data_IF_685040394570
#
_entry.id   IF_685040394570
#
_cell.length_a   1.000
_cell.length_b   1.000
_cell.length_c   1.000
_cell.angle_alpha   90.00
_cell.angle_beta   90.00
_cell.angle_gamma   90.00
#
_symmetry.space_group_name_H-M   'P 1'
#
loop_
_entity.id
_entity.type
_entity.pdbx_description
1 polymer ?
#
# COMPACT_ATOMS: atom_id res chain seq x y z
N UNK A 1 -5.27 -1.53 33.18
CA UNK A 1 -4.49 -0.93 31.80
C UNK A 1 -4.09 -1.88 30.86
N UNK A 2 -4.41 -1.95 29.66
CA UNK A 2 -3.82 -3.36 29.42
C UNK A 2 -3.33 -3.01 28.15
N UNK A 3 -2.15 -3.32 28.03
CA UNK A 3 -1.05 -3.27 27.23
C UNK A 3 -1.43 -3.96 25.65
N UNK A 4 -2.08 -2.99 24.73
CA UNK A 4 -1.98 -3.44 23.61
C UNK A 4 -1.16 -3.32 22.57
N UNK A 5 -0.10 -4.49 22.70
CA UNK A 5 0.64 -5.02 21.87
C UNK A 5 0.32 -5.29 20.45
N UNK A 6 -0.10 -3.83 19.46
CA UNK A 6 -0.88 -4.30 18.28
C UNK A 6 0.53 -4.87 17.55
N UNK A 7 0.78 -6.14 17.51
CA UNK A 7 1.99 -6.79 17.33
C UNK A 7 1.57 -6.27 15.14
N UNK A 8 2.75 -5.20 14.98
CA UNK A 8 3.24 -4.49 13.52
C UNK A 8 2.77 -6.03 12.27
N UNK A 9 3.55 -6.79 12.80
CA UNK A 9 4.36 -7.68 11.78
C UNK A 9 3.50 -9.42 12.52
N UNK A 10 2.86 -10.07 11.33
CA UNK A 10 2.63 -11.27 12.00
C UNK A 10 3.56 -12.49 11.50
N UNK A 11 4.10 -13.22 12.43
CA UNK A 11 4.95 -14.06 12.59
C UNK A 11 3.82 -15.31 12.85
N UNK A 12 4.17 -16.57 12.07
CA UNK A 12 3.51 -18.05 11.87
C UNK A 12 2.38 -17.67 10.73
N UNK A 13 1.54 -19.19 10.82
CA UNK A 13 0.54 -19.50 9.58
C UNK A 13 -0.39 -18.23 9.82
N UNK A 14 -0.67 -17.79 8.48
CA UNK A 14 -2.19 -17.61 8.49
C UNK A 14 -2.60 -17.33 7.46
N UNK A 15 -4.48 -17.83 6.87
CA UNK A 15 -5.33 -17.92 6.10
C UNK A 15 -4.54 -17.46 4.58
N UNK A 16 -3.55 -16.52 4.80
CA UNK A 16 -2.75 -16.05 3.31
C UNK A 16 -2.20 -16.91 2.89
N UNK A 17 -1.48 -18.07 4.24
CA UNK A 17 -0.79 -18.80 3.78
C UNK A 17 -1.79 -20.02 3.09
N UNK A 18 -2.56 -20.33 3.20
CA UNK A 18 -3.49 -21.70 1.79
C UNK A 18 -4.01 -20.80 0.43
N UNK A 19 -3.49 -19.73 0.57
CA UNK A 19 -3.80 -18.87 -1.00
C UNK A 19 -2.25 -19.38 -1.56
N UNK A 20 -1.32 -18.36 -0.79
CA UNK A 20 -0.18 -17.81 -1.16
C UNK A 20 1.11 -18.71 -0.39
N UNK A 21 1.81 -19.72 -1.38
CA UNK A 21 2.76 -20.59 -0.51
C UNK A 21 3.98 -19.63 0.51
N UNK A 22 4.38 -20.25 1.50
CA UNK A 22 5.08 -19.03 1.79
C UNK A 22 6.20 -18.82 1.31
N UNK A 23 6.94 -19.61 0.42
CA UNK A 23 8.21 -19.68 -0.28
C UNK A 23 7.28 -18.40 -1.39
N UNK A 24 6.47 -18.95 -1.86
CA UNK A 24 6.06 -17.69 -3.38
C UNK A 24 5.92 -15.83 -2.66
N UNK A 25 5.64 -16.48 -1.53
CA UNK A 25 5.62 -14.58 -0.87
C UNK A 25 6.77 -13.95 -0.75
N UNK A 26 7.72 -14.82 0.05
CA UNK A 26 9.50 -14.55 0.31
C UNK A 26 9.91 -14.18 -1.01
N UNK A 27 9.72 -15.52 -1.93
CA UNK A 27 10.32 -14.85 -3.68
C UNK A 27 9.61 -13.46 -4.22
N UNK A 28 8.67 -13.39 -3.46
CA UNK A 28 7.46 -11.96 -4.29
C UNK A 28 8.44 -11.03 -3.83
N UNK A 29 8.58 -11.04 -2.39
CA UNK A 29 9.11 -10.03 -1.96
C UNK A 29 10.53 -9.78 -2.13
N UNK A 30 11.30 -10.73 -2.77
CA UNK A 30 12.92 -10.16 -3.33
C UNK A 30 12.00 -9.10 -4.84
N UNK A 31 11.38 -9.62 -5.34
CA UNK A 31 11.28 -8.73 -6.73
C UNK A 31 9.90 -8.80 -6.52
N UNK A 32 9.03 -7.88 -5.95
CA UNK A 32 7.45 -7.70 -6.37
C UNK A 32 7.04 -7.69 -7.77
N UNK A 33 7.87 -6.40 -8.30
CA UNK A 33 7.78 -6.29 -9.85
C UNK A 33 7.67 -7.35 -10.89
N UNK A 34 8.97 -7.47 -10.72
CA UNK A 34 8.91 -9.05 -11.45
C UNK A 34 8.26 -10.12 -11.42
N UNK A 35 8.05 -10.59 -10.22
CA UNK A 35 6.91 -11.80 -9.81
C UNK A 35 5.50 -11.33 -10.36
N UNK A 36 4.88 -10.09 -10.14
CA UNK A 36 3.86 -9.55 -10.42
C UNK A 36 3.28 -9.57 -11.99
N UNK A 37 4.73 -9.75 -12.57
CA UNK A 37 4.58 -9.02 -14.35
C UNK A 37 4.78 -10.97 -14.71
N UNK A 38 5.08 -12.03 -14.15
CA UNK A 38 5.11 -13.42 -14.79
C UNK A 38 4.30 -14.42 -13.71
N UNK A 39 3.04 -13.55 -12.86
CA UNK A 39 1.98 -14.08 -11.94
C UNK A 39 1.13 -14.33 -12.99
N UNK A 40 0.46 -15.62 -13.20
CA UNK A 40 -0.70 -16.09 -14.06
C UNK A 40 -2.02 -14.96 -13.66
N UNK A 41 -2.48 -14.11 -14.82
CA UNK A 41 -3.20 -13.43 -15.25
C UNK A 41 -4.71 -14.23 -15.15
N UNK A 42 -4.79 -15.27 -14.16
CA UNK A 42 -6.06 -15.69 -13.88
C UNK A 42 -7.11 -14.06 -13.03
N UNK A 43 -7.87 -13.72 -14.14
CA UNK A 43 -8.79 -12.31 -14.19
C UNK A 43 -9.83 -13.15 -13.60
N UNK A 44 -10.48 -12.57 -12.36
CA UNK A 44 -11.85 -12.95 -11.78
C UNK A 44 -12.70 -12.27 -12.74
N UNK A 45 -13.33 -13.03 -13.55
CA UNK A 45 -14.33 -13.10 -14.39
C UNK A 45 -15.53 -11.81 -13.54
N UNK A 46 -15.80 -10.89 -14.18
CA UNK A 46 -16.36 -9.83 -14.13
C UNK A 46 -17.78 -9.90 -13.90
N UNK A 47 -18.84 -10.60 -13.29
CA UNK A 47 -20.47 -10.71 -13.23
C UNK A 47 -20.96 -9.47 -13.85
N UNK A 48 -22.55 -9.47 -14.19
CA UNK A 48 -23.22 -8.40 -14.21
C UNK A 48 -23.52 -7.71 -13.38
N UNK A 49 -23.49 -7.85 -12.24
CA UNK A 49 -24.07 -7.44 -10.99
C UNK A 49 -22.79 -6.60 -10.18
N UNK A 50 -21.36 -7.01 -10.56
CA UNK A 50 -20.33 -6.66 -9.98
C UNK A 50 -20.34 -5.16 -11.13
N UNK A 51 -20.62 -5.50 -12.42
CA UNK A 51 -20.33 -4.74 -13.45
C UNK A 51 -20.83 -3.12 -13.52
N UNK A 52 -22.63 -3.58 -13.43
CA UNK A 52 -23.48 -2.54 -12.78
C UNK A 52 -23.65 -1.80 -11.58
N UNK A 53 -23.16 -2.56 -10.69
CA UNK A 53 -22.17 -1.64 -9.29
C UNK A 53 -21.43 -0.38 -9.48
N UNK A 54 -20.10 -0.96 -10.70
CA UNK A 54 -18.72 -0.19 -10.61
C UNK A 54 -19.33 0.63 -11.63
N UNK A 55 -20.29 0.63 -12.74
CA UNK A 55 -20.38 1.61 -13.86
C UNK A 55 -20.20 2.84 -13.65
N UNK A 56 -21.67 3.40 -12.79
CA UNK A 56 -21.67 5.20 -12.03
C UNK A 56 -20.35 5.36 -11.86
N UNK A 57 -19.61 5.03 -10.93
CA UNK A 57 -18.66 5.47 -10.22
C UNK A 57 -17.32 5.47 -11.52
N UNK A 58 -17.15 4.62 -12.15
CA UNK A 58 -16.23 4.40 -12.93
C UNK A 58 -16.80 5.65 -14.34
N UNK A 59 -17.75 5.58 -15.15
CA UNK A 59 -18.26 6.16 -15.92
C UNK A 59 -17.45 8.15 -15.27
N UNK A 60 -17.99 8.54 -14.29
CA UNK A 60 -17.37 9.73 -13.72
C UNK A 60 -15.99 9.92 -13.28
N UNK A 61 -15.63 8.70 -13.16
CA UNK A 61 -14.26 8.87 -12.92
C UNK A 61 -13.26 9.02 -14.53
N UNK A 62 -13.55 8.14 -15.41
CA UNK A 62 -12.88 8.23 -16.22
C UNK A 62 -13.09 9.26 -17.19
N UNK A 63 -14.84 10.29 -17.17
CA UNK A 63 -14.50 11.45 -17.61
C UNK A 63 -13.19 13.08 -16.64
N UNK A 64 -13.03 12.49 -15.69
CA UNK A 64 -12.20 13.44 -15.43
C UNK A 64 -10.61 13.57 -15.96
N UNK A 65 -10.10 14.48 -15.86
CA UNK A 65 -9.00 15.33 -16.93
C UNK A 65 -7.46 14.42 -16.63
N UNK A 66 -8.11 14.18 -15.29
CA UNK A 66 -6.65 13.28 -14.89
C UNK A 66 -7.05 11.84 -14.57
N UNK A 67 -7.95 11.09 -14.84
CA UNK A 67 -8.08 9.85 -14.63
C UNK A 67 -6.95 8.68 -15.09
N UNK A 68 -6.13 9.10 -16.34
CA UNK A 68 -5.22 8.50 -16.42
C UNK A 68 -3.86 7.94 -15.62
N UNK A 69 -3.41 9.42 -14.89
CA UNK A 69 -2.45 9.64 -14.09
C UNK A 69 -2.87 9.11 -12.79
N UNK A 70 -4.20 8.75 -12.67
CA UNK A 70 -4.90 8.38 -11.24
C UNK A 70 -4.58 6.84 -11.27
N UNK A 71 -5.18 5.97 -12.60
CA UNK A 71 -5.02 4.86 -13.00
C UNK A 71 -3.48 4.28 -13.28
N UNK A 72 -2.72 5.19 -13.53
CA UNK A 72 -1.26 4.72 -13.75
C UNK A 72 -0.56 4.88 -12.15
N UNK A 73 -1.09 5.65 -11.25
CA UNK A 73 -0.36 5.42 -10.19
C UNK A 73 -0.61 4.38 -9.24
N UNK A 74 -2.15 3.80 -9.51
CA UNK A 74 -2.48 2.65 -8.57
C UNK A 74 -2.13 1.91 -9.41
N UNK A 75 -2.29 1.36 -10.96
CA UNK A 75 -1.40 0.31 -11.72
C UNK A 75 -0.02 -0.19 -11.42
N UNK A 76 0.72 1.11 -10.61
CA UNK A 76 2.18 1.37 -10.24
C UNK A 76 2.51 0.32 -8.92
N UNK A 77 1.53 0.69 -7.93
CA UNK A 77 1.32 0.23 -6.74
C UNK A 77 0.62 -1.05 -6.73
N UNK A 78 0.03 -1.78 -7.54
CA UNK A 78 -0.36 -3.11 -7.94
C UNK A 78 1.01 -3.87 -8.22
N UNK A 79 1.42 -3.59 -9.19
CA UNK A 79 2.34 -3.64 -9.58
C UNK A 79 3.69 -3.78 -8.70
N UNK A 80 4.16 -2.68 -8.19
CA UNK A 80 5.32 -2.78 -6.68
C UNK A 80 5.06 -3.20 -5.45
N UNK A 81 3.90 -3.14 -5.21
CA UNK A 81 3.50 -3.21 -3.50
C UNK A 81 2.37 -4.10 -3.17
N UNK A 82 1.57 -4.76 -4.44
CA UNK A 82 0.56 -5.58 -3.69
C UNK A 82 0.82 -7.37 -4.22
N UNK A 83 0.60 -7.98 -2.97
CA UNK A 83 0.69 -9.34 -3.39
C UNK A 83 -0.39 -10.26 -4.28
N UNK A 84 0.65 -10.75 -5.50
CA UNK A 84 -0.74 -11.63 -6.50
C UNK A 84 -1.53 -11.06 -6.66
N UNK A 85 -1.79 -9.42 -7.39
CA UNK A 85 -2.58 -8.96 -7.58
C UNK A 85 -3.95 -9.05 -8.17
N UNK A 86 -3.66 -10.19 -9.47
CA UNK A 86 -4.74 -11.14 -10.14
C UNK A 86 -4.66 -11.89 -9.32
N UNK A 87 -4.57 -12.97 -8.13
CA UNK A 87 -5.02 -14.03 -7.42
C UNK A 87 -5.75 -13.47 -6.14
N UNK A 88 -5.30 -12.21 -5.42
CA UNK A 88 -5.96 -11.96 -4.21
C UNK A 88 -6.76 -10.91 -4.37
N UNK A 89 -7.61 -10.50 -5.74
CA UNK A 89 -8.22 -9.17 -5.75
C UNK A 89 -9.35 -9.58 -4.91
N UNK A 90 -10.41 -8.49 -4.36
CA UNK A 90 -11.48 -9.10 -3.48
C UNK A 90 -11.14 -9.50 -2.29
N UNK A 91 -10.71 -10.50 -1.96
CA UNK A 91 -10.42 -11.36 -0.93
C UNK A 91 -9.25 -10.71 0.30
N UNK A 92 -7.64 -9.89 -0.52
CA UNK A 92 -7.51 -9.46 0.06
C UNK A 92 -7.09 -8.40 -0.07
N UNK A 93 -7.50 -7.66 -1.49
CA UNK A 93 -7.46 -6.33 -1.73
C UNK A 93 -8.45 -5.91 -2.48
N UNK A 94 -8.70 -4.67 -2.47
CA UNK A 94 -10.09 -4.27 -3.26
C UNK A 94 -9.28 -2.01 -3.90
N UNK A 95 -10.04 -1.68 -4.76
CA UNK A 95 -9.74 -0.45 -4.80
C UNK A 95 -10.97 0.23 -5.37
N UNK A 96 -11.30 1.55 -4.87
CA UNK A 96 -12.19 2.04 -4.73
C UNK A 96 -12.20 3.51 -6.11
N UNK A 97 -13.06 3.82 -6.65
CA UNK A 97 -13.21 5.50 -7.67
C UNK A 97 -14.01 6.04 -6.83
N UNK A 98 -13.85 7.26 -6.39
CA UNK A 98 -14.60 8.57 -6.04
C UNK A 98 -15.57 7.82 -4.80
N UNK A 99 -15.02 7.34 -3.78
CA UNK A 99 -15.51 6.94 -2.78
C UNK A 99 -16.58 8.33 -1.55
N UNK A 100 -17.50 8.00 -1.18
CA UNK A 100 -18.23 8.98 -0.43
C UNK A 100 -17.39 9.21 0.77
N UNK A 101 -16.53 9.17 0.78
CA UNK A 101 -15.57 9.71 1.99
C UNK A 101 -15.45 11.25 2.06
N UNK A 102 -15.86 11.84 2.92
CA UNK A 102 -15.39 13.36 3.05
C UNK A 102 -15.05 14.12 3.90
N UNK A 103 -13.80 14.46 3.42
CA UNK A 103 -12.31 14.42 5.07
C UNK A 103 -12.66 16.17 4.97
N UNK A 104 -13.48 16.89 4.28
CA UNK A 104 -13.86 18.56 4.45
C UNK A 104 -14.78 18.86 3.87
N UNK A 105 -14.98 20.06 3.46
CA UNK A 105 -15.32 20.94 2.31
C UNK A 105 -14.94 21.30 1.12
N UNK A 106 -15.03 20.48 0.48
CA UNK A 106 -14.48 20.30 -1.67
C UNK A 106 -13.63 19.48 -1.28
N UNK A 107 -13.13 18.53 -0.26
CA UNK A 107 -11.89 17.63 -0.37
C UNK A 107 -12.96 16.39 -0.83
N UNK A 108 -12.12 16.08 -2.06
CA UNK A 108 -12.06 14.64 -2.77
C UNK A 108 -11.35 13.19 -2.45
N UNK A 109 -11.74 12.48 -2.24
CA UNK A 109 -10.87 11.37 -2.55
C UNK A 109 -11.15 10.99 -4.02
N UNK A 110 -10.16 10.70 -4.85
CA UNK A 110 -10.30 10.11 -6.06
C UNK A 110 -10.28 8.57 -5.83
N UNK A 111 -9.19 7.85 -5.17
CA UNK A 111 -9.04 6.55 -5.41
C UNK A 111 -8.65 6.18 -3.96
N UNK A 112 -8.96 4.79 -3.77
CA UNK A 112 -8.45 4.12 -2.54
C UNK A 112 -7.97 2.61 -3.19
N UNK A 113 -6.89 2.08 -2.57
CA UNK A 113 -6.34 0.69 -2.59
C UNK A 113 -6.45 0.40 -0.97
N UNK A 114 -7.27 -0.14 -0.61
CA UNK A 114 -7.32 -0.96 0.71
C UNK A 114 -6.57 -2.42 0.67
N UNK A 115 -6.32 -2.90 2.01
CA UNK A 115 -5.63 -4.32 1.88
C UNK A 115 -6.28 -5.17 3.24
N UNK A 116 -7.20 -5.98 3.99
CA UNK A 116 -7.28 -6.22 4.94
C UNK A 116 -8.22 -5.19 5.11
N UNK A 117 -7.57 -4.63 6.89
CA UNK A 117 -8.64 -3.30 7.17
C UNK A 117 -8.16 -1.88 6.62
N UNK A 118 -6.95 -1.56 6.02
CA UNK A 118 -6.57 -0.59 6.08
C UNK A 118 -6.19 -0.17 4.47
N UNK A 119 -6.55 1.71 5.01
CA UNK A 119 -6.54 2.23 3.32
C UNK A 119 -5.14 2.46 3.07
N UNK A 120 -4.56 1.27 2.35
CA UNK A 120 -2.76 1.69 1.99
C UNK A 120 -2.47 2.23 0.56
N UNK A 121 -3.09 3.05 -0.30
CA UNK A 121 -2.99 4.22 -1.49
C UNK A 121 -4.21 4.55 -1.34
N UNK A 122 -3.51 6.14 -1.07
CA UNK A 122 -4.81 6.90 -1.57
C UNK A 122 -4.65 8.13 -2.21
N UNK A 123 -5.47 8.39 -3.22
CA UNK A 123 -4.99 9.99 -3.86
C UNK A 123 -6.34 10.54 -4.21
N UNK A 124 -5.88 12.01 -3.33
CA UNK A 124 -6.97 13.03 -3.22
C UNK A 124 -6.66 13.91 -4.30
N UNK A 125 -7.81 14.74 -3.91
CA UNK A 125 -7.96 16.22 -4.47
C UNK A 125 -8.93 17.50 -3.87
N UNK A 126 -7.69 18.32 -3.00
CA UNK A 126 -8.49 19.31 -2.52
C UNK A 126 -9.24 20.50 -3.13
N UNK A 127 -9.83 21.30 -2.30
CA UNK A 127 -10.61 22.16 -3.17
C UNK A 127 -9.91 22.87 -4.28
N UNK A 128 -9.20 23.24 -4.04
CA UNK A 128 -8.36 24.07 -4.88
C UNK A 128 -7.06 23.60 -5.35
N UNK A 129 -6.86 22.98 -4.86
CA UNK A 129 -4.78 22.43 -4.43
C UNK A 129 -5.06 21.10 -5.48
N UNK A 130 -3.56 20.71 -5.89
CA UNK A 130 -3.30 19.16 -6.83
C UNK A 130 -3.74 17.81 -6.40
N UNK A 131 -4.14 16.72 -7.10
CA UNK A 131 -3.78 15.78 -6.44
C UNK A 131 -2.65 14.87 -5.98
N UNK A 132 -2.55 15.33 -4.69
CA UNK A 132 -2.35 14.03 -4.18
C UNK A 132 -2.05 13.15 -3.67
N UNK A 133 -0.92 11.93 -3.63
CA UNK A 133 -1.13 10.61 -2.97
C UNK A 133 -0.47 10.46 -1.84
N UNK A 134 -1.09 9.60 -1.12
CA UNK A 134 -0.39 9.30 0.49
C UNK A 134 -0.63 7.60 0.56
N UNK A 135 0.26 6.59 0.86
CA UNK A 135 0.74 5.70 1.17
C UNK A 135 1.10 5.10 1.91
N UNK A 136 0.53 4.03 2.88
CA UNK A 136 1.21 3.48 4.27
C UNK A 136 2.73 2.55 3.60
N UNK A 137 3.60 2.54 4.60
CA UNK A 137 4.77 1.92 3.99
C UNK A 137 5.21 1.60 5.52
N UNK A 138 6.19 0.35 6.03
CA UNK A 138 6.94 -0.25 6.76
C UNK A 138 8.33 0.78 6.80
N UNK A 139 8.07 1.80 8.08
CA UNK A 139 9.22 2.35 8.47
C UNK A 139 10.74 1.87 8.87
N UNK A 140 10.46 0.35 9.08
CA UNK A 140 11.80 -0.21 9.40
C UNK A 140 12.70 -0.55 8.28
N UNK A 141 12.11 -0.70 6.90
CA UNK A 141 12.32 -0.98 6.07
C UNK A 141 12.95 0.51 5.21
N UNK A 142 12.76 1.96 5.31
CA UNK A 142 13.03 2.92 5.26
C UNK A 142 14.45 3.38 5.89
N UNK A 143 15.17 3.59 4.35
CA UNK A 143 16.85 4.20 5.24
C UNK A 143 16.76 4.89 6.30
N UNK A 144 17.87 5.28 7.45
CA UNK A 144 18.57 6.26 8.69
C UNK A 144 17.98 7.63 7.60
N UNK A 145 17.84 8.70 8.13
CA UNK A 145 18.04 10.00 7.56
C UNK A 145 17.31 10.28 6.08
N UNK A 146 16.18 9.15 6.23
CA UNK A 146 15.63 9.00 4.53
C UNK A 146 14.97 10.21 4.49
N UNK A 147 14.27 11.15 5.29
CA UNK A 147 13.50 12.58 5.24
C UNK A 147 14.58 13.52 4.87
N UNK A 148 15.88 13.08 4.68
CA UNK A 148 16.49 14.46 3.94
C UNK A 148 16.61 14.02 2.28
N UNK A 149 16.92 13.16 2.00
CA UNK A 149 16.05 12.06 0.44
C UNK A 149 15.17 12.75 0.25
N UNK A 150 14.04 12.15 0.51
CA UNK A 150 12.76 12.41 0.22
C UNK A 150 12.59 13.57 0.03
N UNK A 151 13.13 14.41 1.18
CA UNK A 151 12.47 16.05 0.26
C UNK A 151 13.44 16.51 -1.26
N UNK A 152 14.43 15.60 -1.58
CA UNK A 152 14.93 16.12 -3.04
C UNK A 152 13.65 15.74 -3.94
N UNK A 153 12.72 15.23 -4.01
CA UNK A 153 11.15 14.80 -4.42
C UNK A 153 10.39 15.05 -3.98
N UNK A 154 10.33 16.18 -2.84
CA UNK A 154 8.97 16.59 -2.49
C UNK A 154 8.26 15.36 -1.51
N UNK A 155 8.48 14.99 -1.18
CA UNK A 155 8.02 13.25 -0.60
C UNK A 155 8.22 13.64 0.88
N UNK A 156 7.37 13.72 1.69
CA UNK A 156 6.84 14.09 3.20
C UNK A 156 6.42 12.50 3.78
N UNK A 157 7.51 12.11 5.05
CA UNK A 157 6.89 11.72 5.83
C UNK A 157 5.57 12.17 7.44
N UNK A 158 4.28 11.78 7.10
CA UNK A 158 3.42 12.43 7.66
C UNK A 158 3.10 11.22 9.19
N UNK A 159 3.93 10.33 9.40
CA UNK A 159 3.82 9.28 10.29
C UNK A 159 2.87 8.22 10.39
N UNK A 160 2.39 7.84 11.94
CA UNK A 160 1.05 6.89 11.98
C UNK A 160 -0.47 7.57 11.61
N UNK A 161 -1.05 7.18 10.56
CA UNK A 161 -1.91 7.93 10.42
C UNK A 161 -3.34 6.98 10.76
N UNK A 162 -2.98 5.53 11.36
CA UNK A 162 -4.16 4.61 11.73
C UNK A 162 -4.12 3.79 12.24
N UNK A 163 -4.79 3.93 13.27
CA UNK A 163 -5.18 2.70 14.97
C UNK A 163 -4.74 1.56 14.57
N UNK A 164 -4.94 0.81 13.54
CA UNK A 164 -4.90 -0.15 13.02
C UNK A 164 -3.86 -0.32 11.69
N UNK A 165 -2.75 0.25 12.00
CA UNK A 165 -1.51 0.46 10.97
C UNK A 165 -0.66 -0.67 11.84
N UNK A 166 -0.43 -0.10 13.17
CA UNK A 166 0.30 -1.24 14.02
C UNK A 166 1.75 -0.07 14.45
N UNK A 167 2.46 -0.62 14.91
CA UNK A 167 3.65 -0.11 15.22
C UNK A 167 4.22 0.64 14.08
N UNK A 168 4.46 0.14 13.22
CA UNK A 168 5.72 0.28 12.27
C UNK A 168 4.86 0.79 11.26
N UNK A 169 3.90 1.42 11.00
CA UNK A 169 3.47 2.35 10.22
C UNK A 169 4.09 3.39 9.87
N UNK A 170 4.46 4.07 8.39
CA UNK A 170 4.71 5.38 8.07
C UNK A 170 4.14 5.91 6.89
N UNK A 171 3.06 6.58 6.73
CA UNK A 171 2.59 7.56 5.95
C UNK A 171 3.37 8.62 5.03
N UNK A 172 3.96 8.22 3.84
CA UNK A 172 4.37 8.69 2.91
C UNK A 172 3.33 9.92 1.97
N UNK A 173 3.70 11.08 2.17
CA UNK A 173 2.57 11.53 1.53
C UNK A 173 3.70 12.54 0.11
N UNK A 174 3.24 12.67 -1.11
CA UNK A 174 3.33 12.75 -2.34
C UNK A 174 2.69 14.06 -2.78
N UNK A 175 3.21 15.43 -3.49
CA UNK A 175 2.27 16.34 -3.75
C UNK A 175 1.46 16.24 -4.54
N UNK A 176 2.13 15.35 -6.30
CA UNK A 176 1.77 14.92 -7.09
C UNK A 176 1.29 13.50 -7.43
N UNK A 177 1.08 13.01 -8.33
CA UNK A 177 0.92 11.83 -9.23
C UNK A 177 2.10 11.70 -9.73
N UNK A 178 2.95 12.43 -10.28
CA UNK A 178 4.58 12.63 -10.60
C UNK A 178 5.19 12.52 -10.09
N UNK A 179 5.13 13.14 -8.83
CA UNK A 179 5.85 12.78 -7.49
C UNK A 179 6.20 10.97 -7.09
N UNK A 180 4.24 10.79 -7.10
CA UNK A 180 4.81 9.70 -6.43
C UNK A 180 5.63 8.64 -7.57
N UNK A 181 4.75 8.98 -8.82
CA UNK A 181 5.77 8.43 -9.60
C UNK A 181 6.97 7.80 -10.31
N UNK A 182 7.51 9.37 -10.00
CA UNK A 182 8.99 9.55 -10.10
C UNK A 182 9.64 8.87 -8.56
N UNK A 183 9.04 8.87 -7.39
CA UNK A 183 9.84 8.12 -6.37
C UNK A 183 9.93 7.23 -6.15
N UNK A 184 8.51 6.60 -6.46
CA UNK A 184 8.21 5.02 -6.99
C UNK A 184 9.18 4.14 -7.77
N UNK A 185 9.76 5.36 -9.53
CA UNK A 185 10.52 5.18 -9.96
C UNK A 185 12.24 4.84 -9.17
N UNK A 186 12.85 5.81 -9.12
CA UNK A 186 13.81 6.30 -8.29
C UNK A 186 14.07 5.21 -7.15
N UNK A 187 13.19 5.32 -6.19
CA UNK A 187 13.31 4.96 -4.63
C UNK A 187 13.13 2.75 -4.61
N UNK A 188 13.98 1.91 -4.70
CA UNK A 188 14.13 0.86 -4.18
C UNK A 188 13.34 0.49 -2.58
N UNK A 189 14.07 1.62 -1.62
CA UNK A 189 13.10 1.69 -0.50
C UNK A 189 12.02 1.55 -0.07
N UNK A 190 11.37 3.01 -0.55
CA UNK A 190 9.92 2.96 -0.71
C UNK A 190 9.39 2.14 -1.11
N UNK A 191 9.48 1.28 -2.16
CA UNK A 191 9.01 0.49 -3.15
C UNK A 191 8.85 -1.18 -1.97
N UNK A 192 10.21 -1.10 -1.20
CA UNK A 192 10.46 -2.38 -0.76
C UNK A 192 9.85 -2.20 0.88
N UNK A 193 9.49 -0.79 1.40
CA UNK A 193 9.01 -0.61 2.55
C UNK A 193 7.09 -0.57 2.60
N UNK A 194 6.44 -0.37 1.37
CA UNK A 194 5.04 -0.83 0.84
C UNK A 194 4.80 -1.98 0.68
N UNK A 195 5.33 -2.56 0.28
CA UNK A 195 5.51 -4.26 -0.15
C UNK A 195 5.39 -5.10 1.05
N UNK A 196 6.17 -4.71 1.78
CA UNK A 196 6.79 -5.27 3.50
C UNK A 196 4.67 -4.86 3.86
N UNK A 197 4.66 -3.49 3.49
CA UNK A 197 3.24 -3.60 4.68
C UNK A 197 2.28 -4.00 3.99
N UNK A 198 2.07 -3.53 2.85
CA UNK A 198 1.12 -4.61 1.97
C UNK A 198 0.77 -6.22 2.30
N UNK A 199 2.06 -7.05 2.54
CA UNK A 199 2.13 -8.26 2.69
C UNK A 199 1.91 -8.74 4.16
N UNK A 200 2.07 -8.06 5.34
CA UNK A 200 1.71 -7.70 6.51
C UNK A 200 0.04 -7.99 6.91
N UNK A 201 -0.12 -6.63 5.92
CA UNK A 201 -1.78 -6.34 6.04
C UNK A 201 -2.46 -7.75 5.47
N UNK A 202 -2.03 -8.02 4.47
CA UNK A 202 -2.98 -9.44 3.56
C UNK A 202 -2.89 -10.65 4.51
N UNK A 203 -1.49 -10.70 4.93
CA UNK A 203 -1.64 -11.85 5.87
C UNK A 203 -2.63 -11.65 7.69
N UNK A 204 -2.99 -10.26 7.60
CA UNK A 204 -3.79 -10.17 9.40
C UNK A 204 -5.00 -10.43 8.75
N UNK A 205 -5.72 -10.07 7.43
CA UNK A 205 -6.87 -10.24 7.10
C UNK A 205 -7.18 -10.11 6.03
N UNK A 206 -8.78 -11.35 5.41
CA UNK A 206 -9.25 -10.78 4.40
C UNK A 206 -10.24 -9.31 4.18
N UNK A 207 -10.13 -8.82 3.13
CA UNK A 207 -10.72 -7.35 2.55
C UNK A 207 -12.22 -7.71 3.40
N UNK A 208 -12.16 -6.87 4.40
CA UNK A 208 -13.74 -6.57 4.55
C UNK A 208 -15.09 -5.90 4.60
N UNK A 209 -14.33 -4.44 5.26
CA UNK A 209 -15.57 -3.18 5.03
C UNK A 209 -15.22 -2.53 3.72
N UNK A 210 -14.10 -2.71 3.13
CA UNK A 210 -13.88 -2.39 1.77
C UNK A 210 -14.17 -2.89 0.96
N UNK A 211 -14.68 -3.97 1.02
CA UNK A 211 -15.30 -5.21 -0.02
C UNK A 211 -15.84 -4.70 -0.87
N UNK A 212 -17.38 -4.06 -0.12
CA UNK A 212 -18.21 -3.56 -0.99
C UNK A 212 -18.09 -2.39 -1.51
N UNK A 213 -17.26 -1.76 -1.40
CA UNK A 213 -16.68 -0.26 -2.09
C UNK A 213 -15.60 -0.63 -3.17
N UNK A 214 -15.50 -2.08 -3.73
CA UNK A 214 -14.56 -2.13 -4.48
C UNK A 214 -14.92 -2.28 -6.34
N UNK A 215 -14.64 -1.47 -6.64
CA UNK A 215 -14.76 -0.98 -8.24
C UNK A 215 -13.61 -2.09 -9.71
N UNK A 216 -14.86 -2.89 -9.68
CA UNK A 216 -14.03 -3.99 -10.39
C UNK A 216 -13.84 -3.44 -11.95
N UNK A 217 -14.55 -2.47 -12.48
CA UNK A 217 -13.82 -2.05 -13.71
C UNK A 217 -12.54 -0.90 -13.68
N UNK A 218 -12.32 -0.72 -12.18
CA UNK A 218 -11.49 0.07 -11.99
C UNK A 218 -9.67 -1.01 -12.02
N UNK A 219 -10.44 -1.57 -11.39
CA UNK A 219 -9.22 -2.69 -10.94
C UNK A 219 -9.10 -3.58 -12.17
N UNK A 220 -9.75 -3.92 -12.97
CA UNK A 220 -9.46 -4.86 -14.35
C UNK A 220 -7.93 -3.45 -14.87
N UNK A 221 -8.62 -2.32 -15.06
CA UNK A 221 -8.03 -1.47 -15.97
C UNK A 221 -6.31 -0.68 -15.24
N UNK A 222 -6.62 -1.21 -14.27
CA UNK A 222 -5.26 -1.11 -13.42
C UNK A 222 -4.25 -2.31 -13.28
N UNK A 223 -5.31 -3.40 -13.33
CA UNK A 223 -4.33 -4.57 -13.27
C UNK A 223 -4.03 -4.83 -14.94
N UNK A 224 -4.28 -4.27 -15.84
CA UNK A 224 -3.88 -4.37 -17.40
C UNK A 224 -3.04 -3.43 -17.67
N UNK A 225 -2.76 -2.58 -16.85
CA UNK A 225 -1.75 -1.57 -17.35
C UNK A 225 -0.93 -1.68 -16.23
N UNK A 226 -0.06 -3.10 -15.87
CA UNK A 226 1.16 -3.33 -15.08
C UNK A 226 2.11 -3.81 -16.09
N UNK A 227 2.05 -3.90 -17.18
CA UNK A 227 3.04 -4.35 -18.24
C UNK A 227 3.79 -2.75 -18.79
N UNK A 228 3.29 -1.78 -18.41
CA UNK A 228 3.46 -0.51 -18.87
C UNK A 228 4.77 0.05 -17.95
N UNK A 229 4.86 -0.97 -16.83
CA UNK A 229 5.90 -0.34 -16.28
C UNK A 229 7.48 -0.72 -16.49
N UNK A 230 8.41 -0.51 -16.93
CA UNK A 230 9.70 -1.02 -16.83
C UNK A 230 10.37 -0.17 -15.70
N UNK A 231 10.46 -1.41 -14.31
CA UNK A 231 11.29 -0.82 -13.44
C UNK A 231 12.12 -1.93 -12.57
N UNK A 232 13.44 -1.25 -12.72
CA UNK A 232 14.26 -2.19 -12.10
C UNK A 232 14.64 -2.54 -10.61
N UNK A 233 14.10 -3.46 -10.33
CA UNK A 233 14.20 -3.96 -8.81
C UNK A 233 15.54 -4.42 -8.51
N UNK A 234 17.03 -3.17 -8.00
CA UNK A 234 17.97 -3.35 -7.68
C UNK A 234 17.84 -4.37 -6.66
N UNK A 235 18.00 -5.37 -6.40
CA UNK A 235 18.04 -6.22 -4.75
C UNK A 235 18.99 -4.86 -4.46
N UNK A 236 17.98 -4.68 -2.96
CA UNK A 236 18.75 -3.84 -1.94
C UNK A 236 19.78 -4.56 -1.11
N UNK A 237 21.08 -4.21 -1.35
CA UNK A 237 22.60 -4.92 -0.26
C UNK A 237 21.66 -4.75 0.97
N UNK A 238 21.85 -5.90 2.04
CA UNK A 238 21.06 -6.69 3.27
C UNK A 238 19.39 -6.74 3.06
N UNK A 239 18.93 -7.37 2.24
CA UNK A 239 17.52 -7.96 2.02
C UNK A 239 17.49 -9.21 2.79
N UNK A 240 19.15 -9.79 2.51
CA UNK A 240 19.08 -11.12 3.19
C UNK A 240 18.82 -10.95 4.58
N UNK A 241 19.04 -10.06 5.80
CA UNK A 241 18.64 -9.91 7.24
C UNK A 241 17.02 -9.90 7.64
N UNK A 242 16.59 -8.96 6.61
CA UNK A 242 14.91 -9.31 5.97
C UNK A 242 14.08 -10.68 6.51
N UNK A 243 15.14 -11.14 4.84
CA UNK A 243 14.30 -12.41 4.66
C UNK A 243 14.74 -13.74 5.63
N UNK A 244 15.65 -13.11 6.38
CA UNK A 244 16.16 -14.19 7.23
C UNK A 244 15.20 -14.20 8.68
N UNK A 245 15.04 -12.96 9.20
CA UNK A 245 14.03 -12.48 10.04
C UNK A 245 12.19 -12.76 9.62
N UNK A 246 11.85 -12.84 8.71
CA UNK A 246 10.72 -13.78 8.00
C UNK A 246 10.91 -15.23 7.98
N UNK A 247 11.86 -15.68 7.92
CA UNK A 247 11.87 -17.40 8.34
C UNK A 247 11.45 -17.51 9.39
N UNK A 248 12.60 -16.96 10.69
CA UNK A 248 12.92 -17.27 11.88
C UNK A 248 11.74 -16.97 12.93
N UNK A 249 11.09 -15.97 12.65
CA UNK A 249 10.07 -15.18 13.40
C UNK A 249 11.20 -14.20 14.30
N UNK A 250 10.67 -13.09 14.92
CA UNK A 250 11.40 -12.15 16.00
C UNK A 250 11.75 -13.27 16.91
N UNK A 251 13.73 -13.54 17.07
CA UNK A 251 14.47 -14.08 18.55
C UNK A 251 13.76 -12.88 19.43
N UNK A 252 13.37 -13.28 20.19
CA UNK A 252 12.94 -12.89 21.56
C UNK A 252 14.01 -11.69 22.34
N UNK A 253 14.17 -10.70 21.52
CA UNK A 253 15.13 -9.84 22.06
C UNK A 253 14.19 -8.48 22.71
N UNK A 254 14.62 -8.82 24.30
CA UNK A 254 14.04 -7.91 24.58
C UNK A 254 14.87 -6.26 24.78
N UNK A 255 13.60 -5.41 23.97
CA UNK A 255 14.19 -3.92 23.94
C UNK A 255 14.12 -3.25 24.92
N UNK A 256 15.18 -2.36 25.21
CA UNK A 256 14.91 -1.23 26.34
C UNK A 256 14.03 -0.98 26.16
N UNK A 257 13.35 -0.32 27.36
CA UNK A 257 11.89 0.10 27.63
C UNK A 257 12.43 1.39 27.35
N UNK A 258 10.87 2.14 26.49
CA UNK A 258 11.20 3.04 26.43
C UNK A 258 10.41 4.21 26.96
N UNK A 259 11.28 4.49 27.88
CA UNK A 259 10.71 5.72 28.87
C UNK A 259 11.59 6.52 29.45
N UNK A 260 11.80 7.52 28.49
CA UNK A 260 12.87 8.89 28.92
C UNK A 260 12.36 10.15 27.36
N UNK A 261 11.27 9.64 26.63
CA UNK A 261 10.84 10.62 25.59
C UNK A 261 9.43 11.18 25.78
N UNK A 262 9.21 11.83 26.49
CA UNK A 262 7.81 12.67 26.72
C UNK A 262 7.73 13.44 28.13
N UNK A 263 8.35 14.46 28.32
CA UNK A 263 8.30 15.52 28.97
C UNK A 263 8.49 16.67 28.80
N UNK A 264 7.39 17.66 27.80
CA UNK A 264 8.39 18.94 28.14
C UNK A 264 7.77 19.80 27.03
N UNK A 265 6.07 20.20 27.06
CA UNK A 265 5.67 20.67 26.40
C UNK A 265 3.98 20.68 26.76
N UNK A 266 3.83 21.53 28.11
CA UNK A 266 3.00 22.16 28.47
C UNK A 266 3.20 23.05 29.80
N UNK A 267 3.70 24.45 29.63
CA UNK A 267 3.64 25.09 30.86
C UNK A 267 4.66 26.16 30.11
N UNK A 268 4.06 27.60 29.87
CA UNK A 268 3.27 28.62 30.14
C UNK A 268 2.67 29.07 29.09
#
# INVERSE_FOLDING_TARGET
>A
MFNSEHTSSIYGASEFDELIAIEDQLAWFEDPAASNLTSAHDVHPIDNNQRARSRKNWAKFTSRPDAHQVLDAVSLNLRTCTPFPFQTQIHYWGVSCLPNTRLGRGYKRLSTVSMGVLEMLWINQTPSGPVSVQMGTDYRLLPPDFERELATCDVAMAGVMHVNGGAAEEVLTFPTISAFIGAMHQFAPIRMAAARFALDRMRMSKLTRHKDAHNFLFAQKALHRVDKWSITTEPLDGLSEVITALREGPATTKHPSSSSRQRDARRE
#
